data_IF_670949193308
#
_entry.id   IF_670949193308
#
_cell.length_a   1.000
_cell.length_b   1.000
_cell.length_c   1.000
_cell.angle_alpha   90.00
_cell.angle_beta   90.00
_cell.angle_gamma   90.00
#
_symmetry.space_group_name_H-M   'P 1'
#
loop_
_entity.id
_entity.type
_entity.pdbx_description
1 polymer ?
#
# COMPACT_ATOMS: atom_id res chain seq x y z
N UNK A 1 -19.43 32.74 -35.14
CA UNK A 1 -17.86 31.90 -35.42
C UNK A 1 -17.00 31.81 -34.11
N UNK A 2 -16.81 32.87 -33.40
CA UNK A 2 -16.17 33.53 -32.51
C UNK A 2 -17.19 32.46 -31.60
N UNK A 3 -18.39 32.68 -30.88
CA UNK A 3 -18.98 32.59 -29.74
C UNK A 3 -18.77 30.70 -29.70
N UNK A 4 -18.45 30.15 -30.96
CA UNK A 4 -19.03 28.61 -31.35
C UNK A 4 -17.16 28.21 -30.55
N UNK A 5 -16.55 28.74 -31.32
CA UNK A 5 -14.92 28.49 -30.86
C UNK A 5 -14.66 28.98 -29.39
N UNK A 6 -15.12 29.55 -28.62
CA UNK A 6 -15.28 29.60 -27.07
C UNK A 6 -16.50 28.06 -26.70
N UNK A 7 -17.36 28.20 -27.20
CA UNK A 7 -17.81 26.76 -26.20
C UNK A 7 -17.24 25.76 -26.36
N UNK A 8 -16.52 25.60 -27.88
CA UNK A 8 -15.66 24.31 -27.98
C UNK A 8 -14.32 23.88 -27.26
N UNK A 9 -13.57 25.36 -26.90
CA UNK A 9 -12.54 25.53 -26.05
C UNK A 9 -12.84 25.41 -24.85
N UNK A 10 -14.35 25.75 -24.23
CA UNK A 10 -14.44 25.26 -22.95
C UNK A 10 -15.17 24.31 -22.32
N UNK A 11 -15.38 23.19 -23.83
CA UNK A 11 -15.78 21.83 -23.41
C UNK A 11 -14.82 21.12 -23.88
N UNK A 12 -13.79 21.62 -24.44
CA UNK A 12 -12.53 20.63 -24.46
C UNK A 12 -11.92 21.07 -23.17
N UNK A 13 -11.43 22.41 -22.66
CA UNK A 13 -11.06 22.50 -20.90
C UNK A 13 -11.36 21.24 -20.10
N UNK A 14 -13.43 21.41 -20.24
CA UNK A 14 -13.76 20.56 -19.24
C UNK A 14 -13.89 19.12 -19.22
N UNK A 15 -13.04 18.49 -20.72
CA UNK A 15 -12.68 17.68 -21.02
C UNK A 15 -11.31 16.28 -20.47
N UNK A 16 -10.40 17.99 -20.52
CA UNK A 16 -8.97 17.51 -19.77
C UNK A 16 -9.24 17.13 -18.38
N UNK A 17 -9.97 17.80 -17.72
CA UNK A 17 -10.22 17.58 -16.25
C UNK A 17 -10.58 16.52 -15.13
N UNK A 18 -11.03 15.37 -16.25
CA UNK A 18 -11.19 14.45 -15.78
C UNK A 18 -10.29 13.26 -15.50
N UNK A 19 -10.55 12.36 -14.50
CA UNK A 19 -10.00 11.14 -13.57
C UNK A 19 -8.73 11.60 -12.40
N UNK A 20 -8.86 12.57 -11.73
CA UNK A 20 -7.97 13.02 -10.43
C UNK A 20 -8.46 12.42 -9.48
N UNK A 21 -9.62 11.02 -9.33
CA UNK A 21 -10.26 10.93 -7.98
C UNK A 21 -8.93 10.40 -7.20
N UNK A 22 -8.72 11.29 -6.54
CA UNK A 22 -7.80 10.82 -4.72
C UNK A 22 -8.08 9.84 -4.40
N UNK A 23 -7.21 8.75 -4.20
CA UNK A 23 -7.65 7.83 -3.50
C UNK A 23 -7.10 7.93 -2.26
N UNK A 24 -7.55 7.39 -1.05
CA UNK A 24 -7.09 7.98 0.68
C UNK A 24 -6.05 7.29 0.69
N UNK A 25 -4.69 8.21 1.12
CA UNK A 25 -3.58 7.45 1.74
C UNK A 25 -3.52 6.50 3.24
N UNK A 26 -4.75 6.93 3.45
CA UNK A 26 -4.98 6.19 4.88
C UNK A 26 -4.80 4.80 4.29
N UNK A 27 -3.55 4.19 5.64
CA UNK A 27 -4.12 2.32 5.72
C UNK A 27 -4.78 1.85 6.72
N UNK A 28 -4.75 2.69 7.89
CA UNK A 28 -5.76 2.51 9.29
C UNK A 28 -6.85 3.32 8.91
N UNK A 29 -8.01 2.50 9.31
CA UNK A 29 -9.37 3.31 9.38
C UNK A 29 -9.77 4.09 10.70
N UNK A 30 -10.75 4.88 10.45
CA UNK A 30 -10.62 5.87 11.72
C UNK A 30 -11.64 5.19 13.21
N UNK A 31 -12.25 4.26 12.26
CA UNK A 31 -12.90 2.90 13.26
C UNK A 31 -13.36 1.49 12.57
N UNK A 32 -12.90 0.49 12.72
CA UNK A 32 -13.16 -0.97 12.60
C UNK A 32 -14.45 -0.78 13.25
N UNK A 33 -15.57 -1.54 11.38
CA UNK A 33 -16.79 -2.02 11.57
C UNK A 33 -16.40 -3.46 11.48
N UNK A 34 -17.32 -4.21 12.67
CA UNK A 34 -17.06 -5.73 12.98
C UNK A 34 -17.88 -6.47 11.78
N UNK A 35 -17.21 -6.77 11.26
CA UNK A 35 -17.16 -7.83 10.02
C UNK A 35 -17.61 -9.28 10.53
N UNK A 36 -18.53 -10.39 10.29
CA UNK A 36 -18.57 -11.36 10.17
C UNK A 36 -17.68 -12.09 9.43
N UNK A 37 -16.79 -13.43 10.53
CA UNK A 37 -15.98 -13.85 9.67
C UNK A 37 -15.93 -14.72 7.94
N UNK A 38 -17.08 -15.42 7.92
CA UNK A 38 -17.75 -15.76 6.81
C UNK A 38 -17.51 -14.99 5.67
N UNK A 39 -17.81 -13.28 6.09
CA UNK A 39 -17.38 -12.30 4.92
C UNK A 39 -15.90 -12.03 4.24
N UNK A 40 -14.98 -12.68 4.91
CA UNK A 40 -14.02 -12.39 4.73
C UNK A 40 -13.12 -13.60 3.97
N UNK A 41 -12.62 -12.80 2.95
CA UNK A 41 -11.68 -14.50 1.99
C UNK A 41 -10.98 -14.61 2.47
N UNK A 42 -9.96 -13.82 2.65
CA UNK A 42 -8.63 -13.84 3.69
C UNK A 42 -8.24 -12.98 4.77
N UNK A 43 -6.87 -12.95 5.11
CA UNK A 43 -6.21 -12.37 5.85
C UNK A 43 -4.18 -12.46 5.94
N UNK A 44 -4.02 -11.62 5.81
CA UNK A 44 -2.55 -11.52 5.57
C UNK A 44 -1.65 -10.83 6.19
N UNK A 45 -0.70 -11.40 6.63
CA UNK A 45 0.60 -11.01 7.54
C UNK A 45 1.45 -10.31 6.60
N UNK A 46 1.55 -9.17 6.02
CA UNK A 46 2.16 -8.14 5.32
C UNK A 46 3.54 -7.99 5.93
N UNK A 47 4.72 -8.03 6.15
CA UNK A 47 5.95 -7.74 6.48
C UNK A 47 6.64 -6.39 5.62
N UNK A 48 7.08 -5.25 6.04
CA UNK A 48 7.53 -3.95 5.27
C UNK A 48 8.65 -3.69 6.05
N UNK A 49 9.53 -3.50 4.82
CA UNK A 49 10.67 -2.36 5.11
C UNK A 49 10.51 -1.18 4.26
N UNK A 50 10.61 -0.35 4.61
CA UNK A 50 10.50 0.89 4.24
C UNK A 50 11.90 1.74 4.43
N UNK A 51 12.11 2.66 2.89
CA UNK A 51 12.84 4.31 3.42
C UNK A 51 11.92 5.40 3.42
N UNK A 52 10.80 5.25 3.84
CA UNK A 52 9.42 5.97 4.14
C UNK A 52 9.98 6.97 5.60
N UNK A 53 9.93 7.98 5.59
CA UNK A 53 9.34 8.13 7.11
C UNK A 53 8.18 7.98 7.67
N UNK A 54 8.39 7.81 9.12
CA UNK A 54 7.26 7.62 9.78
C UNK A 54 6.29 8.37 9.92
N UNK A 55 5.23 8.49 9.41
CA UNK A 55 3.83 9.95 9.79
C UNK A 55 3.61 10.27 10.78
N UNK A 56 3.16 11.61 11.28
CA UNK A 56 2.92 12.13 12.53
C UNK A 56 1.22 11.68 12.43
N UNK A 57 0.48 11.17 11.18
CA UNK A 57 -0.74 11.14 11.07
C UNK A 57 -0.83 9.30 11.06
N UNK A 58 -0.94 8.85 12.55
CA UNK A 58 -1.01 7.13 12.36
C UNK A 58 -1.99 6.73 11.64
N UNK A 59 -2.85 7.07 11.02
CA UNK A 59 -3.98 6.54 10.09
C UNK A 59 -2.89 6.26 8.47
N UNK A 60 -2.01 6.81 8.09
CA UNK A 60 -1.45 6.97 7.16
C UNK A 60 0.10 5.55 7.64
N UNK A 61 0.34 5.44 8.73
CA UNK A 61 1.69 4.75 9.43
C UNK A 61 3.08 5.38 8.74
N UNK A 62 2.95 5.47 7.53
CA UNK A 62 4.36 6.10 6.80
C UNK A 62 3.93 6.99 5.52
N UNK A 63 4.70 8.16 5.60
CA UNK A 63 4.38 9.37 4.81
C UNK A 63 5.23 8.93 3.18
N UNK A 64 5.07 9.85 2.33
CA UNK A 64 6.30 10.15 1.49
C UNK A 64 7.49 10.83 1.32
N UNK A 65 7.76 11.23 2.24
CA UNK A 65 9.68 11.88 3.07
C UNK A 65 10.12 10.65 2.65
N UNK A 66 11.33 10.92 2.79
CA UNK A 66 12.32 9.57 2.79
C UNK A 66 12.51 9.78 4.34
N UNK A 67 13.35 8.75 4.65
CA UNK A 67 14.07 8.25 5.55
C UNK A 67 15.53 7.91 5.46
N UNK A 68 16.31 8.94 5.71
CA UNK A 68 17.68 7.98 6.16
C UNK A 68 18.25 6.36 6.20
N UNK A 69 17.34 5.99 7.19
CA UNK A 69 17.47 4.43 7.39
C UNK A 69 15.78 3.95 7.22
N UNK A 70 16.24 2.59 7.35
CA UNK A 70 14.89 1.29 6.88
C UNK A 70 14.31 1.89 7.81
N UNK A 71 12.66 1.97 8.05
CA UNK A 71 12.09 1.86 8.93
C UNK A 71 11.10 0.66 8.64
N UNK A 72 10.67 -0.32 10.02
CA UNK A 72 10.12 -1.40 9.71
C UNK A 72 8.70 -1.77 10.00
N UNK A 73 7.84 -2.66 9.72
CA UNK A 73 6.39 -3.05 10.65
C UNK A 73 6.22 -4.05 10.02
N UNK A 74 4.99 -5.00 10.54
CA UNK A 74 3.71 -5.78 9.91
C UNK A 74 2.42 -5.15 9.86
N UNK A 75 1.83 -5.14 8.80
CA UNK A 75 0.42 -5.35 8.40
C UNK A 75 -0.18 -6.41 7.95
N UNK A 76 -1.50 -6.35 9.27
CA UNK A 76 -2.06 -7.30 9.17
C UNK A 76 -3.38 -7.06 7.63
N UNK A 77 -3.89 -7.11 7.06
CA UNK A 77 -4.86 -7.03 6.12
C UNK A 77 -5.88 -7.76 5.53
N UNK A 78 -7.03 -7.58 5.99
CA UNK A 78 -8.48 -8.20 5.15
C UNK A 78 -8.62 -8.25 3.81
N UNK A 79 -8.76 -9.51 3.13
CA UNK A 79 -9.64 -9.44 1.77
C UNK A 79 -10.90 -9.39 2.02
N UNK A 80 -11.86 -8.60 1.26
CA UNK A 80 -13.91 -9.01 1.66
C UNK A 80 -14.08 -10.08 1.07
N UNK A 81 -15.29 -10.78 1.08
CA UNK A 81 -15.65 -12.20 0.51
C UNK A 81 -16.13 -11.95 -0.89
N UNK A 82 -16.92 -10.80 -1.08
CA UNK A 82 -16.53 -10.08 -2.32
C UNK A 82 -16.35 -9.83 -3.61
N UNK A 83 -14.61 -10.46 -3.06
CA UNK A 83 -13.22 -10.00 -3.77
C UNK A 83 -13.03 -10.50 -5.12
N UNK A 84 -13.01 -10.06 -6.02
CA UNK A 84 -12.63 -10.65 -7.57
C UNK A 84 -11.31 -10.36 -7.84
N UNK A 85 -10.52 -11.33 -8.67
CA UNK A 85 -9.28 -11.49 -8.87
C UNK A 85 -8.84 -10.41 -9.80
N UNK A 86 -7.51 -9.51 -9.43
CA UNK A 86 -7.27 -8.45 -9.94
C UNK A 86 -7.52 -7.43 -9.49
N UNK A 87 -8.73 -7.44 -8.77
CA UNK A 87 -9.35 -5.90 -8.19
C UNK A 87 -9.09 -5.57 -6.86
N UNK A 88 -8.90 -4.31 -5.97
CA UNK A 88 -8.34 -4.17 -5.04
C UNK A 88 -9.64 -3.07 -4.72
N UNK A 89 -10.63 -3.89 -4.07
CA UNK A 89 -11.78 -3.43 -3.26
C UNK A 89 -11.35 -2.08 -2.96
N UNK A 90 -11.14 -0.72 -3.02
CA UNK A 90 -10.64 0.20 -1.83
C UNK A 90 -11.74 0.74 -1.82
N UNK A 91 -12.09 1.41 -0.59
CA UNK A 91 -13.01 2.58 -0.17
C UNK A 91 -13.06 4.06 -0.68
N UNK A 92 -13.96 4.39 -1.09
CA UNK A 92 -13.79 5.93 -1.90
C UNK A 92 -13.74 6.77 -0.13
N UNK A 93 -13.65 7.68 -0.15
CA UNK A 93 -13.71 8.82 0.40
C UNK A 93 -14.40 9.47 1.22
N UNK A 94 -14.96 9.36 2.81
CA UNK A 94 -16.14 9.37 3.70
C UNK A 94 -17.17 8.13 3.75
N UNK A 95 -16.80 7.10 2.88
CA UNK A 95 -17.25 5.57 3.22
C UNK A 95 -16.55 4.89 4.14
N UNK A 96 -17.66 4.28 4.77
CA UNK A 96 -17.21 2.77 5.86
C UNK A 96 -16.15 2.30 5.82
N UNK A 97 -15.08 2.00 6.48
CA UNK A 97 -14.13 0.96 7.35
C UNK A 97 -14.98 -0.68 7.06
N UNK A 98 -15.51 -0.70 6.34
CA UNK A 98 -16.07 -2.11 6.00
C UNK A 98 -15.05 -3.31 5.53
N UNK A 99 -15.20 -4.08 6.27
CA UNK A 99 -13.79 -5.16 5.95
C UNK A 99 -14.30 -6.61 4.58
N UNK A 100 -15.77 -6.37 4.70
CA UNK A 100 -16.44 -7.47 4.53
C UNK A 100 -16.76 -6.61 2.50
N UNK A 101 -16.67 -5.44 2.52
CA UNK A 101 -16.56 -4.62 0.95
C UNK A 101 -15.21 -4.17 0.91
N UNK A 102 -14.25 -3.59 1.42
CA UNK A 102 -13.21 -3.54 0.93
C UNK A 102 -11.95 -4.22 1.76
N UNK A 103 -10.86 -4.06 1.14
CA UNK A 103 -9.27 -4.19 1.69
C UNK A 103 -9.23 -3.54 2.70
N UNK A 104 -9.34 -4.01 3.94
CA UNK A 104 -8.61 -3.16 5.12
C UNK A 104 -8.02 -3.41 6.00
N UNK A 105 -6.87 -2.62 6.94
CA UNK A 105 -5.70 -3.44 7.13
C UNK A 105 -6.50 -3.04 8.96
N UNK A 106 -6.35 -4.33 9.31
CA UNK A 106 -6.53 -4.83 10.78
C UNK A 106 -6.04 -4.48 11.65
N UNK A 107 -4.41 -3.88 11.59
CA UNK A 107 -3.81 -3.78 12.62
C UNK A 107 -1.79 -3.55 11.61
N UNK A 108 -1.45 -2.81 12.72
CA UNK A 108 -0.08 -2.40 12.09
C UNK A 108 0.61 -2.02 13.30
N UNK A 109 1.97 -3.36 13.10
CA UNK A 109 2.65 -3.30 14.70
C UNK A 109 4.22 -2.53 14.09
N UNK A 110 4.76 -1.53 14.65
CA UNK A 110 5.90 -1.27 14.48
C UNK A 110 7.16 -1.92 14.94
N UNK A 111 8.09 -2.02 14.22
CA UNK A 111 9.37 -2.74 14.66
C UNK A 111 10.56 -1.29 14.53
N UNK A 112 11.29 -0.97 16.27
CA UNK A 112 12.00 -0.35 16.17
C UNK A 112 13.56 -0.46 15.97
N UNK A 113 13.45 -2.11 15.40
CA UNK A 113 15.27 -2.07 15.12
C UNK A 113 15.21 -3.51 14.25
N UNK A 114 15.94 -3.47 13.54
CA UNK A 114 16.16 -4.69 12.38
C UNK A 114 15.94 -5.98 13.07
N UNK A 115 17.00 -6.06 14.42
CA UNK A 115 16.75 -6.91 14.54
C UNK A 115 15.58 -7.74 15.42
N UNK A 116 14.76 -6.88 15.58
CA UNK A 116 13.41 -7.70 16.30
C UNK A 116 12.08 -7.42 15.04
N UNK A 117 12.31 -6.81 13.82
CA UNK A 117 11.85 -7.24 12.61
C UNK A 117 12.33 -8.59 11.95
N UNK A 118 13.43 -8.80 12.04
CA UNK A 118 14.46 -10.05 11.36
C UNK A 118 13.83 -10.97 11.84
N UNK A 119 13.56 -11.20 12.89
CA UNK A 119 13.68 -11.90 14.45
C UNK A 119 11.65 -12.84 14.27
N UNK A 120 10.91 -11.83 13.90
CA UNK A 120 9.17 -11.89 13.31
C UNK A 120 9.20 -12.32 12.26
N UNK A 121 9.83 -11.82 10.99
CA UNK A 121 10.22 -12.39 9.69
C UNK A 121 10.59 -13.44 9.65
N UNK A 122 11.63 -14.24 10.27
CA UNK A 122 12.53 -15.27 10.27
C UNK A 122 11.27 -16.67 10.97
N UNK A 123 10.60 -16.25 11.97
CA UNK A 123 9.57 -16.72 12.60
C UNK A 123 7.89 -17.31 11.81
N UNK A 124 7.48 -16.26 11.10
CA UNK A 124 7.10 -16.52 10.14
C UNK A 124 7.43 -16.99 8.89
N UNK A 125 8.47 -16.83 8.29
CA UNK A 125 8.86 -17.86 7.17
C UNK A 125 9.14 -19.45 7.99
N UNK A 126 9.22 -19.38 8.50
CA UNK A 126 9.35 -20.90 9.22
C UNK A 126 8.24 -21.60 9.20
N UNK A 127 7.21 -21.36 10.11
CA UNK A 127 5.52 -21.35 9.92
C UNK A 127 5.37 -21.81 8.88
N UNK A 128 5.76 -20.88 7.65
CA UNK A 128 5.13 -20.89 6.00
C UNK A 128 6.30 -21.84 5.41
N UNK A 129 6.69 -22.47 5.50
CA UNK A 129 7.67 -23.68 4.91
C UNK A 129 8.74 -23.17 4.39
N UNK A 130 9.01 -21.78 5.16
CA UNK A 130 10.52 -21.18 4.67
C UNK A 130 10.78 -20.79 3.50
N UNK A 131 9.58 -20.12 2.50
CA UNK A 131 9.57 -19.39 1.08
C UNK A 131 8.82 -17.64 1.73
N UNK A 132 9.52 -16.56 0.60
CA UNK A 132 9.34 -15.38 0.59
C UNK A 132 9.04 -15.03 -0.56
N UNK A 133 8.07 -14.05 -0.80
CA UNK A 133 7.60 -12.77 -1.75
C UNK A 133 7.96 -11.83 -1.44
N UNK A 134 9.13 -11.10 -2.42
CA UNK A 134 9.19 -9.87 -2.03
C UNK A 134 8.83 -9.15 -3.15
N UNK A 135 7.44 -7.94 -2.61
CA UNK A 135 7.03 -7.16 -3.92
C UNK A 135 7.65 -5.83 -3.45
N UNK A 136 8.24 -5.16 -4.67
CA UNK A 136 8.37 -3.60 -4.61
C UNK A 136 7.76 -2.55 -5.66
N UNK A 137 7.30 -1.91 -4.85
CA UNK A 137 6.23 -1.21 -5.79
C UNK A 137 6.94 -0.14 -6.69
N UNK A 138 6.00 0.06 -8.16
CA UNK A 138 6.96 1.32 -8.94
C UNK A 138 6.60 2.53 -8.67
N UNK A 139 6.31 3.80 -9.21
CA UNK A 139 6.03 4.53 -9.86
C UNK A 139 4.48 5.17 -9.40
N UNK A 140 4.57 6.26 -8.51
CA UNK A 140 3.26 6.67 -8.95
C UNK A 140 2.37 5.97 -7.22
N UNK A 141 2.69 5.16 -6.62
CA UNK A 141 2.30 4.18 -5.67
C UNK A 141 2.35 4.78 -4.24
N UNK A 142 1.08 5.43 -3.22
CA UNK A 142 1.39 5.66 -2.04
C UNK A 142 1.58 4.20 -1.21
N UNK A 143 1.42 4.67 -0.07
CA UNK A 143 2.04 3.03 1.13
C UNK A 143 1.03 2.15 0.73
N UNK A 144 -0.01 2.60 1.57
CA UNK A 144 -1.25 1.73 1.55
C UNK A 144 -1.52 1.33 0.10
N UNK A 145 -1.30 1.50 -0.86
CA UNK A 145 -1.49 1.40 -2.28
C UNK A 145 -0.55 0.06 -2.69
N UNK A 146 0.75 0.54 -2.19
CA UNK A 146 1.41 -0.78 -1.95
C UNK A 146 1.28 -1.80 -1.38
N UNK A 147 0.76 -1.33 0.22
CA UNK A 147 0.12 -2.56 1.01
C UNK A 147 -0.47 -3.62 0.49
N UNK A 148 -1.92 -2.77 0.03
CA UNK A 148 -3.11 -3.79 -0.43
C UNK A 148 -2.71 -4.38 -2.19
N UNK A 149 -1.51 -3.69 -2.75
CA UNK A 149 -1.10 -4.78 -3.90
C UNK A 149 -0.71 -5.36 -3.37
N UNK A 150 0.11 -5.85 -2.59
CA UNK A 150 1.28 -7.27 -2.09
C UNK A 150 -0.01 -8.27 -1.59
N UNK A 151 -0.72 -7.56 -0.65
CA UNK A 151 -1.75 -8.35 -0.03
C UNK A 151 -2.68 -8.81 -1.47
N UNK A 152 -2.93 -8.47 -2.11
CA UNK A 152 -4.06 -8.98 -3.73
C UNK A 152 -3.18 -10.07 -4.17
N UNK A 153 -1.82 -9.30 -4.58
CA UNK A 153 -0.88 -11.06 -5.20
C UNK A 153 -0.43 -11.71 -4.66
N UNK A 154 -0.85 -11.53 -3.30
CA UNK A 154 -0.45 -13.05 -2.67
C UNK A 154 -2.27 -13.69 -2.52
N UNK A 155 -2.57 -12.98 -2.07
CA UNK A 155 -4.18 -13.87 -1.70
C UNK A 155 -4.45 -14.55 -3.26
N UNK A 156 -4.64 -13.63 -4.69
CA UNK A 156 -5.08 -14.02 -5.98
C UNK A 156 -4.35 -15.38 -6.05
N UNK A 157 -2.86 -15.24 -5.94
CA UNK A 157 -2.11 -16.68 -6.15
C UNK A 157 -1.77 -17.81 -5.16
N UNK A 158 -3.20 -17.92 -4.37
CA UNK A 158 -2.77 -18.47 -3.18
C UNK A 158 -1.30 -18.25 -2.60
N UNK A 159 -0.65 -17.40 -2.75
CA UNK A 159 1.09 -18.03 -1.99
C UNK A 159 0.61 -18.12 -0.43
N UNK A 160 1.51 -19.19 -0.08
CA UNK A 160 1.86 -19.91 0.86
C UNK A 160 2.98 -19.22 1.64
N UNK A 161 3.71 -18.71 1.25
CA UNK A 161 4.40 -18.28 2.27
C UNK A 161 4.85 -16.91 2.36
N UNK A 162 5.52 -16.57 2.99
CA UNK A 162 5.89 -15.18 3.53
C UNK A 162 5.95 -14.12 2.76
N UNK A 163 4.59 -12.70 2.14
CA UNK A 163 4.69 -11.77 1.64
C UNK A 163 5.58 -10.60 2.36
N UNK A 164 6.51 -10.13 1.79
CA UNK A 164 7.38 -9.00 2.36
C UNK A 164 7.17 -7.77 0.98
N UNK A 165 6.57 -6.52 1.70
CA UNK A 165 7.04 -5.01 0.87
C UNK A 165 8.41 -4.44 1.66
N UNK A 166 8.89 -4.53 0.25
CA UNK A 166 9.94 -2.95 0.11
C UNK A 166 9.59 -2.12 -0.06
N UNK A 167 9.02 -1.27 0.39
CA UNK A 167 8.50 0.72 -0.29
C UNK A 167 9.27 1.68 -0.14
N UNK A 168 9.68 1.91 -1.29
CA UNK A 168 10.43 3.30 -1.20
C UNK A 168 9.89 4.40 -0.94
N UNK A 169 10.04 5.90 -0.93
CA UNK A 169 9.28 6.66 -0.75
C UNK A 169 8.90 7.19 -2.25
N UNK A 170 7.78 6.86 -2.35
CA UNK A 170 7.47 7.79 -3.30
C UNK A 170 6.24 8.40 -3.30
N UNK A 171 6.08 9.71 -3.79
CA UNK A 171 5.02 10.53 -3.92
C UNK A 171 4.25 10.43 -4.29
N UNK A 172 3.74 9.17 -4.99
CA UNK A 172 2.30 9.34 -5.13
C UNK A 172 1.20 10.33 -5.73
N UNK A 173 2.37 10.91 -6.73
CA UNK A 173 1.87 11.88 -7.72
C UNK A 173 2.41 11.83 -8.85
N UNK A 174 1.40 11.85 -10.26
CA UNK A 174 1.79 11.65 -11.69
C UNK A 174 2.83 12.91 -12.41
N UNK A 175 2.83 13.97 -11.37
CA UNK A 175 3.82 15.28 -11.06
C UNK A 175 5.28 14.67 -10.89
N UNK A 176 5.32 13.96 -9.74
CA UNK A 176 6.03 13.67 -8.92
C UNK A 176 7.69 12.43 -9.55
N UNK A 177 7.00 12.00 -10.60
CA UNK A 177 8.26 11.11 -11.44
C UNK A 177 9.55 11.75 -11.20
N UNK A 178 10.18 12.91 -11.36
CA UNK A 178 11.58 12.88 -10.84
C UNK A 178 11.76 12.55 -9.53
N UNK A 179 11.23 12.87 -8.58
CA UNK A 179 11.19 12.42 -7.39
C UNK A 179 10.85 11.41 -6.93
N UNK A 180 10.38 10.33 -7.81
CA UNK A 180 10.30 8.62 -7.48
C UNK A 180 11.31 8.28 -8.08
N UNK A 181 11.73 8.58 -9.35
CA UNK A 181 13.05 8.10 -9.64
C UNK A 181 14.58 8.41 -8.88
N UNK A 182 14.61 9.11 -8.00
CA UNK A 182 15.55 9.99 -7.16
C UNK A 182 15.18 8.84 -5.79
N UNK A 183 14.08 8.72 -5.61
CA UNK A 183 13.75 7.90 -4.64
C UNK A 183 14.30 6.50 -4.59
N UNK A 184 14.06 6.14 -5.43
CA UNK A 184 14.18 4.70 -5.90
C UNK A 184 15.59 4.38 -5.91
N UNK A 185 16.07 4.95 -6.66
CA UNK A 185 17.36 5.21 -7.28
C UNK A 185 18.66 5.09 -5.29
N UNK A 186 17.79 6.14 -4.35
CA UNK A 186 18.55 6.31 -3.04
C UNK A 186 17.85 4.85 -2.76
N UNK A 187 17.00 4.19 -2.75
CA UNK A 187 16.72 2.78 -1.82
C UNK A 187 17.22 1.62 -1.92
N UNK A 188 18.53 1.70 -3.64
CA UNK A 188 18.93 0.43 -3.57
C UNK A 188 19.55 -0.21 -2.88
N UNK A 189 20.57 0.49 -2.04
CA UNK A 189 21.14 -0.08 -0.66
C UNK A 189 20.21 -0.54 0.38
N UNK A 190 19.18 -0.11 1.03
CA UNK A 190 18.10 -0.30 1.67
C UNK A 190 17.71 -1.38 1.30
N UNK A 191 17.51 -1.79 0.00
CA UNK A 191 16.75 -3.32 -0.97
C UNK A 191 17.43 -4.25 -0.78
N UNK A 192 19.01 -4.21 -0.88
CA UNK A 192 20.11 -4.73 -0.73
C UNK A 192 20.23 -5.47 0.73
N UNK A 193 19.79 -4.20 2.09
CA UNK A 193 20.20 -5.10 2.96
C UNK A 193 18.92 -5.56 3.67
N UNK A 194 17.80 -5.27 3.09
CA UNK A 194 16.36 -6.31 3.02
C UNK A 194 16.08 -7.70 2.19
N UNK A 195 17.50 -7.81 1.71
CA UNK A 195 17.37 -9.16 0.73
C UNK A 195 18.45 -9.97 1.97
N UNK A 196 19.52 -9.73 2.37
CA UNK A 196 20.35 -10.62 2.74
C UNK A 196 19.44 -10.92 4.24
#
# INVERSE_FOLDING_TARGET
>A
MLELKKICILALALLVAGCGGRQTEELLGSAMVSAPVTEIAGNHSIFIATTRKRSDDPSKVFDRERSATLNYARANVTVPGTHETGQIERRSRGKSNDPAKYFMTSDVVGYDTAPKFSSALSADIAARGGRVMVFVHGYNTGFDAAVYRVTQIAHDSGYPGTPVLFSWASGAKTRDYVYDRESASAARDQLEVTLR
#
